data_IF_578940621092
#
_entry.id   IF_578940621092
#
_cell.length_a   1.000
_cell.length_b   1.000
_cell.length_c   1.000
_cell.angle_alpha   90.00
_cell.angle_beta   90.00
_cell.angle_gamma   90.00
#
_symmetry.space_group_name_H-M   'P 1'
#
loop_
_entity.id
_entity.type
_entity.pdbx_description
1 polymer ?
#
# COMPACT_ATOMS: atom_id res chain seq x y z
N UNK A 1 -5.52 -28.36 9.28
CA UNK A 1 -4.99 -29.32 8.34
C UNK A 1 -4.81 -28.88 6.92
N UNK A 2 -3.87 -29.59 6.44
CA UNK A 2 -4.02 -29.53 4.77
C UNK A 2 -3.94 -30.67 4.39
N UNK A 3 -4.85 -31.04 2.78
CA UNK A 3 -4.23 -32.58 2.48
C UNK A 3 -2.51 -32.23 1.30
N UNK A 4 -1.95 -33.11 1.44
CA UNK A 4 -0.48 -32.93 0.56
C UNK A 4 -0.82 -34.21 0.31
N UNK A 5 0.08 -34.58 -0.78
CA UNK A 5 0.05 -35.85 -2.17
C UNK A 5 1.99 -35.94 -2.11
N UNK A 6 2.57 -37.00 -0.86
CA UNK A 6 3.87 -37.20 -1.19
C UNK A 6 3.90 -38.53 -1.72
N UNK A 7 4.89 -38.85 -2.38
CA UNK A 7 4.94 -40.47 -3.04
C UNK A 7 4.36 -40.80 -3.81
N UNK A 8 3.22 -39.78 -4.24
CA UNK A 8 2.04 -40.59 -4.59
C UNK A 8 0.47 -40.84 -3.58
N UNK A 9 0.69 -40.75 -2.57
CA UNK A 9 -0.35 -40.83 -1.44
C UNK A 9 -0.76 -39.40 -0.80
N UNK A 10 -2.26 -39.62 -0.74
CA UNK A 10 -2.76 -38.37 0.28
C UNK A 10 -2.57 -38.69 2.16
N UNK A 11 -2.10 -37.35 2.32
CA UNK A 11 -1.98 -37.21 3.69
C UNK A 11 -2.62 -35.71 4.29
N UNK A 12 -2.85 -35.73 5.27
CA UNK A 12 -3.35 -34.56 6.08
C UNK A 12 -2.18 -34.22 7.05
N UNK A 13 -1.46 -32.85 7.00
CA UNK A 13 -0.57 -32.32 7.83
C UNK A 13 -1.22 -31.18 8.56
N UNK A 14 -0.67 -30.82 9.60
CA UNK A 14 -0.48 -29.38 9.73
C UNK A 14 0.10 -28.29 9.08
N UNK A 15 -0.94 -27.37 8.56
CA UNK A 15 -0.04 -26.18 7.48
C UNK A 15 1.07 -25.60 7.87
N UNK A 16 1.80 -25.83 9.32
CA UNK A 16 3.16 -25.46 9.85
C UNK A 16 4.53 -26.62 8.87
N UNK A 17 3.79 -27.61 8.26
CA UNK A 17 4.33 -28.92 8.00
C UNK A 17 4.65 -28.92 6.42
N UNK A 18 4.22 -28.24 5.94
CA UNK A 18 4.42 -28.16 4.48
C UNK A 18 5.63 -26.87 4.25
N UNK A 19 6.22 -27.87 3.11
CA UNK A 19 7.80 -26.93 2.38
C UNK A 19 7.04 -26.92 0.97
N UNK A 20 8.04 -25.73 0.48
CA UNK A 20 7.89 -25.94 -0.96
C UNK A 20 8.18 -27.10 -1.65
N UNK A 21 7.31 -27.37 -3.06
CA UNK A 21 7.44 -28.45 -3.78
C UNK A 21 6.50 -29.27 -3.41
N UNK A 22 5.76 -28.97 -1.93
CA UNK A 22 4.34 -29.85 -1.76
C UNK A 22 3.34 -30.20 -2.81
N UNK A 23 2.95 -31.11 -3.21
CA UNK A 23 1.55 -31.27 -3.98
C UNK A 23 0.12 -31.18 -3.02
N UNK A 24 -0.67 -29.89 -3.18
CA UNK A 24 -1.34 -29.88 -1.95
C UNK A 24 -2.91 -29.75 -2.85
N UNK A 25 -3.91 -30.31 -2.03
CA UNK A 25 -5.15 -30.13 -2.39
C UNK A 25 -6.37 -29.17 -1.88
N UNK A 26 -6.92 -28.53 -1.78
CA UNK A 26 -7.92 -27.86 -1.22
C UNK A 26 -8.96 -27.69 -1.91
N UNK A 27 -10.05 -27.26 -1.10
CA UNK A 27 -11.78 -26.72 -1.44
C UNK A 27 -12.62 -25.82 -1.24
N UNK A 28 -13.30 -24.61 -1.25
CA UNK A 28 -14.40 -24.25 -1.24
C UNK A 28 -14.83 -24.21 1.01
N UNK A 29 -14.43 -23.46 1.29
CA UNK A 29 -14.62 -23.13 2.55
C UNK A 29 -12.74 -22.94 3.32
N UNK A 30 -12.25 -23.70 2.52
CA UNK A 30 -10.86 -23.34 3.35
C UNK A 30 -10.02 -22.36 3.14
N UNK A 31 -8.90 -21.81 4.15
CA UNK A 31 -8.13 -20.93 4.11
C UNK A 31 -6.85 -21.35 3.42
N UNK A 32 -5.91 -20.77 2.52
CA UNK A 32 -5.06 -21.25 1.25
C UNK A 32 -3.88 -21.50 2.83
N UNK A 33 -3.02 -22.57 2.36
CA UNK A 33 -2.20 -22.33 3.47
C UNK A 33 -0.47 -21.51 3.59
N UNK A 34 -0.35 -21.76 2.17
CA UNK A 34 0.76 -21.33 1.62
C UNK A 34 0.30 -20.34 0.22
N UNK A 35 1.75 -19.71 -0.15
CA UNK A 35 1.65 -19.21 -1.82
C UNK A 35 1.18 -20.71 -2.60
N UNK A 36 0.29 -20.76 -3.45
CA UNK A 36 0.70 -22.02 -4.29
C UNK A 36 0.43 -21.75 -6.01
N UNK A 37 1.03 -22.45 -6.30
CA UNK A 37 0.47 -22.50 -8.05
C UNK A 37 -0.05 -23.82 -8.73
N UNK A 38 -1.32 -23.34 -9.38
CA UNK A 38 -2.32 -23.89 -9.50
C UNK A 38 -1.87 -25.10 -10.76
N UNK A 39 -1.88 -26.15 -10.26
CA UNK A 39 -2.06 -27.23 -11.56
C UNK A 39 -3.65 -27.94 -12.29
N UNK A 40 -4.31 -27.57 -11.52
CA UNK A 40 -5.55 -28.14 -11.80
C UNK A 40 -6.01 -27.57 -10.99
N UNK A 41 -7.42 -26.75 -11.41
CA UNK A 41 -8.44 -26.33 -10.88
C UNK A 41 -10.05 -26.43 -11.04
N UNK A 42 -11.26 -26.85 -10.22
CA UNK A 42 -12.42 -26.75 -11.31
C UNK A 42 -13.64 -25.42 -10.28
N UNK A 43 -14.17 -24.98 -11.35
CA UNK A 43 -15.15 -23.78 -10.96
C UNK A 43 -14.39 -22.95 -9.52
N UNK A 44 -12.79 -22.56 -9.20
CA UNK A 44 -12.34 -21.89 -8.40
C UNK A 44 -12.43 -20.29 -8.28
N UNK A 45 -12.56 -20.14 -7.32
CA UNK A 45 -12.54 -18.39 -7.09
C UNK A 45 -12.16 -18.38 -5.27
N UNK A 46 -11.33 -17.23 -5.24
CA UNK A 46 -10.39 -17.09 -4.37
C UNK A 46 -10.98 -15.44 -3.50
N UNK A 47 -11.30 -15.16 -2.30
CA UNK A 47 -11.20 -13.93 -2.46
C UNK A 47 -9.47 -13.31 -2.02
N UNK A 48 -9.67 -12.52 -2.68
CA UNK A 48 -8.10 -11.72 -2.45
C UNK A 48 -8.29 -10.41 -2.28
N UNK A 49 -9.42 -9.94 -1.85
CA UNK A 49 -9.68 -8.54 -1.61
C UNK A 49 -8.60 -7.74 -0.77
N UNK A 50 -8.00 -8.83 -0.13
CA UNK A 50 -6.77 -8.24 0.98
C UNK A 50 -5.94 -7.79 0.44
N UNK A 51 -5.73 -8.13 -1.08
CA UNK A 51 -4.58 -8.51 -1.58
C UNK A 51 -4.37 -6.74 -3.01
N UNK A 52 -5.53 -7.32 -3.35
CA UNK A 52 -5.80 -6.88 -4.98
C UNK A 52 -6.86 -4.99 -4.34
N UNK A 53 -7.51 -5.30 -3.57
CA UNK A 53 -8.74 -4.50 -2.95
C UNK A 53 -9.80 -4.98 -3.75
N UNK A 54 -10.16 -5.43 -4.71
CA UNK A 54 -11.02 -6.00 -5.23
C UNK A 54 -12.34 -6.91 -4.49
N UNK A 55 -12.94 -6.46 -4.14
CA UNK A 55 -14.33 -6.98 -3.49
C UNK A 55 -15.11 -8.06 -3.88
N UNK A 56 -14.84 -8.73 -5.17
CA UNK A 56 -15.44 -9.86 -5.71
C UNK A 56 -14.47 -10.79 -5.82
N UNK A 57 -14.64 -12.36 -5.35
CA UNK A 57 -13.51 -13.24 -5.45
C UNK A 57 -13.10 -13.34 -7.19
N UNK A 58 -11.90 -13.76 -7.24
CA UNK A 58 -11.13 -13.75 -8.26
C UNK A 58 -11.48 -14.83 -9.12
N UNK A 59 -11.34 -14.83 -10.42
CA UNK A 59 -11.66 -16.56 -10.78
C UNK A 59 -10.42 -16.94 -11.11
N UNK A 60 -9.93 -18.19 -10.63
CA UNK A 60 -8.43 -18.82 -11.30
C UNK A 60 -8.53 -20.03 -12.12
N UNK A 61 -7.29 -20.27 -12.67
CA UNK A 61 -6.73 -21.25 -14.18
C UNK A 61 -6.13 -21.89 -13.18
N UNK A 62 -5.75 -22.92 -13.80
CA UNK A 62 -4.35 -23.75 -13.98
C UNK A 62 -3.23 -23.12 -14.71
N UNK A 63 -4.02 -22.81 -16.01
CA UNK A 63 -3.25 -22.52 -17.19
C UNK A 63 -2.37 -21.21 -17.32
N UNK A 64 -1.92 -20.59 -18.28
CA UNK A 64 -0.49 -19.56 -18.30
C UNK A 64 -1.89 -18.35 -17.77
N UNK A 65 -0.85 -17.35 -16.89
CA UNK A 65 -2.15 -16.32 -16.69
C UNK A 65 -1.21 -14.86 -17.05
N UNK A 66 -1.44 -14.33 -17.82
CA UNK A 66 -1.20 -12.60 -18.04
C UNK A 66 -1.87 -11.03 -17.29
N UNK A 67 -1.29 -11.16 -16.17
CA UNK A 67 -1.99 -10.17 -15.30
C UNK A 67 -0.46 -9.00 -15.52
N UNK A 68 -0.96 -8.07 -15.02
CA UNK A 68 0.07 -6.87 -14.69
C UNK A 68 1.19 -6.99 -13.41
N UNK A 69 0.83 -7.79 -12.40
CA UNK A 69 0.75 -7.52 -11.58
C UNK A 69 1.23 -9.03 -11.19
N UNK A 70 1.95 -9.87 -10.39
CA UNK A 70 1.59 -11.47 -10.06
C UNK A 70 0.35 -11.51 -8.58
N UNK A 71 0.02 -10.47 -8.29
CA UNK A 71 -1.13 -10.43 -7.27
C UNK A 71 -2.25 -10.84 -8.33
N UNK A 72 -2.95 -10.27 -9.28
CA UNK A 72 -3.88 -10.48 -10.07
C UNK A 72 -3.75 -11.90 -10.70
N UNK A 73 -2.92 -12.58 -10.79
CA UNK A 73 -2.53 -13.99 -11.57
C UNK A 73 -3.66 -14.86 -11.04
N UNK A 74 -4.54 -15.73 -12.54
CA UNK A 74 -5.19 -16.21 -12.37
C UNK A 74 -4.75 -17.91 -11.75
N UNK A 75 -3.49 -17.80 -11.78
CA UNK A 75 -2.78 -19.18 -11.68
C UNK A 75 -1.97 -19.70 -10.21
N UNK A 76 -2.50 -18.25 -9.38
CA UNK A 76 -1.94 -18.31 -8.21
C UNK A 76 -2.64 -18.20 -7.00
N UNK A 77 -2.71 -18.94 -5.89
CA UNK A 77 -3.33 -18.53 -4.55
C UNK A 77 -2.32 -18.48 -3.44
N UNK A 78 -2.59 -17.04 -3.12
CA UNK A 78 -1.94 -16.55 -1.57
C UNK A 78 -2.51 -17.21 -0.47
N UNK A 79 -1.57 -17.61 0.54
CA UNK A 79 -0.91 -17.62 2.15
C UNK A 79 -2.14 -16.75 2.58
N UNK A 80 -3.03 -17.20 3.58
CA UNK A 80 -4.65 -16.08 4.28
C UNK A 80 -5.42 -15.37 3.58
N UNK A 81 -5.23 -16.22 2.17
CA UNK A 81 -6.52 -16.04 1.17
C UNK A 81 -7.55 -17.23 1.57
N UNK A 82 -8.77 -16.65 0.89
CA UNK A 82 -10.22 -17.84 1.03
C UNK A 82 -10.31 -18.44 -0.48
N UNK A 83 -10.70 -19.82 -0.07
CA UNK A 83 -11.79 -20.39 -1.34
C UNK A 83 -12.87 -20.18 -1.35
N UNK A 84 -13.37 -19.04 -1.70
CA UNK A 84 -14.77 -19.02 -1.92
C UNK A 84 -15.67 -20.10 -2.50
N UNK A 85 -15.47 -20.38 -3.97
CA UNK A 85 -15.90 -22.02 -4.48
C UNK A 85 -14.99 -22.87 -4.77
N UNK A 86 -15.26 -23.82 -5.51
CA UNK A 86 -14.56 -24.94 -6.07
C UNK A 86 -13.33 -25.57 -5.20
N UNK A 87 -12.52 -26.06 -6.16
CA UNK A 87 -11.61 -27.08 -5.64
C UNK A 87 -10.23 -26.97 -6.40
N UNK A 88 -9.16 -27.44 -6.04
CA UNK A 88 -7.72 -26.79 -6.56
C UNK A 88 -6.83 -28.12 -5.95
N UNK A 89 -5.93 -28.31 -7.37
CA UNK A 89 -4.18 -28.93 -6.66
C UNK A 89 -3.34 -28.06 -7.62
N UNK A 90 -2.19 -27.64 -6.39
CA UNK A 90 -1.63 -26.89 -6.70
C UNK A 90 -0.04 -27.13 -5.78
N UNK A 91 1.06 -27.16 -6.32
CA UNK A 91 2.24 -27.11 -6.08
C UNK A 91 2.81 -25.56 -5.13
N UNK A 92 2.70 -26.18 -3.68
CA UNK A 92 3.76 -24.65 -2.78
C UNK A 92 4.74 -24.22 -3.04
N UNK A 93 4.68 -23.22 -3.19
CA UNK A 93 5.61 -21.93 -4.02
C UNK A 93 6.56 -21.30 -3.00
N UNK A 94 5.71 -21.08 -1.66
CA UNK A 94 6.24 -20.32 -1.26
C UNK A 94 5.48 -20.88 0.58
N UNK A 95 6.10 -20.26 1.53
CA UNK A 95 5.66 -21.18 2.80
C UNK A 95 6.19 -19.87 3.99
N UNK A 96 5.87 -19.51 5.28
CA UNK A 96 6.09 -18.87 6.29
C UNK A 96 6.39 -17.29 6.00
N UNK A 97 8.00 -16.55 6.00
CA UNK A 97 8.24 -15.45 6.03
C UNK A 97 8.77 -15.12 4.55
N UNK A 98 8.61 -16.27 3.48
CA UNK A 98 8.73 -16.47 1.99
C UNK A 98 7.24 -16.30 1.37
N UNK A 99 6.29 -16.54 2.10
CA UNK A 99 5.13 -16.05 1.21
C UNK A 99 5.03 -14.82 0.76
N UNK A 100 4.11 -13.81 0.22
CA UNK A 100 4.18 -13.06 -0.27
C UNK A 100 3.73 -12.26 1.10
N UNK A 101 2.61 -12.69 1.70
CA UNK A 101 2.20 -12.26 3.68
C UNK A 101 3.54 -11.57 4.56
N UNK A 102 4.09 -13.06 4.51
CA UNK A 102 5.04 -13.38 5.24
C UNK A 102 6.49 -12.62 4.95
N UNK A 103 6.50 -12.10 4.02
CA UNK A 103 7.76 -11.06 3.30
C UNK A 103 7.24 -9.27 3.59
N UNK A 104 5.76 -9.25 3.64
CA UNK A 104 5.33 -7.82 3.69
C UNK A 104 5.35 -7.64 5.36
N UNK A 105 5.31 -8.63 5.80
CA UNK A 105 5.10 -9.17 7.93
C UNK A 105 6.57 -8.00 8.16
N UNK A 106 7.51 -9.46 7.21
CA UNK A 106 8.97 -9.33 7.70
C UNK A 106 9.45 -7.74 7.58
N UNK A 107 8.87 -7.34 6.27
CA UNK A 107 9.67 -5.81 6.02
C UNK A 107 9.09 -5.03 7.16
N UNK A 108 8.19 -5.01 8.18
CA UNK A 108 7.12 -3.68 8.82
C UNK A 108 7.51 -4.46 10.45
N UNK A 109 8.37 -5.89 10.75
CA UNK A 109 8.94 -5.74 11.24
C UNK A 109 10.18 -4.89 11.70
N UNK A 110 11.28 -4.97 10.68
CA UNK A 110 12.37 -4.69 10.48
C UNK A 110 12.80 -3.16 10.26
N UNK A 111 11.80 -2.15 10.71
CA UNK A 111 12.18 -0.69 10.63
C UNK A 111 13.04 -0.27 11.98
N UNK A 112 14.18 0.14 12.02
CA UNK A 112 14.56 0.94 13.18
C UNK A 112 14.26 2.33 12.94
N UNK A 113 13.73 2.73 14.31
CA UNK A 113 13.10 4.40 14.63
C UNK A 113 14.26 5.22 14.25
N UNK A 114 13.84 6.13 13.81
CA UNK A 114 14.52 7.18 13.35
C UNK A 114 15.26 7.84 14.51
N UNK A 115 16.32 8.17 14.25
CA UNK A 115 17.28 9.00 14.96
C UNK A 115 16.97 10.50 15.79
N UNK A 116 16.49 11.22 16.87
CA UNK A 116 16.24 12.59 16.70
C UNK A 116 15.26 13.16 17.92
N UNK A 117 14.71 11.80 18.65
CA UNK A 117 13.87 12.36 19.90
C UNK A 117 13.88 12.92 21.35
N UNK A 118 13.66 14.01 21.39
CA UNK A 118 13.99 14.35 22.99
C UNK A 118 12.63 14.35 23.61
N UNK A 119 13.13 14.12 25.69
CA UNK A 119 11.91 13.78 26.21
C UNK A 119 10.92 14.71 26.37
N UNK A 120 11.38 16.22 26.34
CA UNK A 120 10.35 17.38 26.10
C UNK A 120 9.44 16.96 25.17
N UNK A 121 9.47 16.33 23.93
CA UNK A 121 8.62 16.22 22.75
C UNK A 121 7.62 15.03 23.14
N UNK A 122 8.03 14.39 23.89
CA UNK A 122 6.77 13.44 24.11
C UNK A 122 5.96 14.10 24.90
N UNK A 123 5.81 14.91 25.48
CA UNK A 123 4.76 15.61 26.24
C UNK A 123 3.23 16.03 25.59
N UNK A 124 4.18 16.62 24.66
CA UNK A 124 3.20 17.31 23.04
C UNK A 124 2.44 16.59 22.40
N UNK A 125 2.82 15.05 22.09
CA UNK A 125 1.93 13.99 21.68
C UNK A 125 1.16 13.55 21.85
N UNK A 126 1.32 13.37 23.16
CA UNK A 126 0.10 13.09 24.33
C UNK A 126 -0.97 13.85 24.54
N UNK A 127 -1.33 15.35 24.21
CA UNK A 127 -2.02 16.02 24.19
C UNK A 127 -2.50 15.97 23.26
N UNK A 128 -2.11 15.70 21.68
CA UNK A 128 -2.68 16.04 20.05
C UNK A 128 -3.35 14.31 20.25
N UNK A 129 -2.85 12.89 20.86
CA UNK A 129 -3.81 12.09 20.81
C UNK A 129 -4.88 12.51 21.88
N UNK A 130 -5.40 13.31 22.19
CA UNK A 130 -6.12 13.15 23.43
C UNK A 130 -7.92 14.62 21.97
N UNK A 131 -7.42 14.59 20.88
CA UNK A 131 -8.35 14.78 20.42
C UNK A 131 -8.69 14.61 19.30
N UNK A 132 -8.70 13.22 19.48
CA UNK A 132 -10.44 11.68 18.79
C UNK A 132 -10.38 11.86 17.26
N UNK A 133 -9.34 12.62 16.31
CA UNK A 133 -9.20 12.42 15.19
C UNK A 133 -8.49 11.54 14.67
N UNK A 134 -6.66 11.40 14.85
CA UNK A 134 -5.77 10.05 14.85
C UNK A 134 -5.22 9.71 16.09
N UNK A 135 -5.19 8.63 15.80
CA UNK A 135 -4.06 7.45 16.86
C UNK A 135 -2.50 7.64 16.16
N UNK A 136 -1.94 8.89 16.60
CA UNK A 136 -0.47 8.94 16.16
C UNK A 136 -0.25 7.43 17.09
N UNK A 137 0.77 6.05 16.50
CA UNK A 137 1.56 5.21 17.24
C UNK A 137 2.79 5.64 17.74
N UNK A 138 3.44 6.44 17.34
CA UNK A 138 4.91 7.05 17.40
C UNK A 138 4.99 8.40 17.59
N UNK A 139 5.28 8.70 18.40
CA UNK A 139 5.90 10.31 18.79
C UNK A 139 6.68 10.85 17.60
N UNK A 140 7.50 10.12 16.92
CA UNK A 140 8.42 9.93 15.77
C UNK A 140 7.71 10.57 14.48
N UNK A 141 6.07 9.86 14.26
CA UNK A 141 6.04 10.46 12.92
C UNK A 141 5.57 11.56 12.97
N UNK A 142 5.05 12.58 14.14
CA UNK A 142 4.80 13.85 14.32
C UNK A 142 6.17 15.11 14.22
N UNK A 143 7.29 14.32 14.86
CA UNK A 143 8.75 15.36 14.76
C UNK A 143 9.10 15.11 13.52
N UNK A 144 9.04 14.05 12.20
CA UNK A 144 9.17 13.37 11.11
C UNK A 144 8.27 15.02 10.34
N UNK A 145 7.08 14.64 10.49
CA UNK A 145 6.13 15.93 9.81
C UNK A 145 6.95 17.01 9.90
N UNK A 146 6.49 17.15 11.50
CA UNK A 146 7.43 18.97 11.76
C UNK A 146 8.97 19.15 11.10
N UNK A 147 9.90 17.99 10.91
CA UNK A 147 11.08 18.15 10.39
C UNK A 147 11.37 18.21 9.12
N UNK A 148 10.39 18.04 8.20
CA UNK A 148 10.41 17.74 6.39
C UNK A 148 9.44 19.40 6.38
N UNK A 149 8.42 19.64 7.27
CA UNK A 149 7.91 20.69 6.92
C UNK A 149 9.12 21.90 7.30
N UNK A 150 10.22 22.33 8.12
CA UNK A 150 10.67 22.91 8.71
C UNK A 150 12.06 23.33 7.62
N UNK A 151 12.32 21.80 6.80
CA UNK A 151 13.07 21.81 6.01
C UNK A 151 13.02 22.09 4.30
N UNK A 152 11.99 22.16 4.59
CA UNK A 152 10.98 22.61 2.62
C UNK A 152 11.20 21.31 1.89
N UNK A 153 10.79 20.22 2.38
CA UNK A 153 11.33 19.16 1.88
C UNK A 153 10.61 17.54 2.10
N UNK A 154 8.78 18.09 3.11
CA UNK A 154 7.90 17.38 2.81
C UNK A 154 7.25 17.02 1.91
N UNK A 155 7.62 15.39 1.47
CA UNK A 155 6.46 15.26 0.39
C UNK A 155 4.93 14.08 1.18
N UNK A 156 4.03 14.49 0.58
CA UNK A 156 2.92 13.93 1.19
C UNK A 156 2.37 12.85 -0.56
N UNK A 157 2.03 12.37 0.06
CA UNK A 157 1.54 10.94 -0.96
C UNK A 157 0.45 10.37 -0.97
N UNK A 158 -0.76 10.87 -1.10
CA UNK A 158 -1.67 10.63 -1.41
C UNK A 158 -2.60 9.75 -2.69
N UNK A 159 -3.36 8.64 -2.46
CA UNK A 159 -3.82 8.38 -3.38
C UNK A 159 -5.05 8.92 -4.31
N UNK A 160 -5.25 8.31 -5.15
CA UNK A 160 -6.24 9.71 -5.89
C UNK A 160 -8.09 9.16 -5.55
N UNK A 161 -7.98 8.08 -5.39
CA UNK A 161 -9.27 7.29 -4.60
C UNK A 161 -9.88 8.35 -3.14
N UNK A 162 -8.79 8.79 -2.63
CA UNK A 162 -9.17 9.81 -1.24
C UNK A 162 -9.42 11.14 -1.88
N UNK A 163 -9.42 11.74 -2.76
CA UNK A 163 -9.24 12.44 -3.28
C UNK A 163 -10.59 12.85 -4.69
N UNK A 164 -10.87 11.85 -5.22
CA UNK A 164 -11.63 11.57 -6.38
C UNK A 164 -13.23 10.89 -5.80
N UNK A 165 -14.33 11.45 -5.62
CA UNK A 165 -15.55 10.52 -5.48
C UNK A 165 -16.01 9.26 -6.35
N UNK A 166 -16.69 8.25 -6.33
CA UNK A 166 -17.39 7.45 -7.11
C UNK A 166 -18.05 7.96 -8.34
N UNK A 167 -18.64 9.27 -8.38
CA UNK A 167 -19.09 10.11 -9.42
C UNK A 167 -18.50 10.98 -10.23
N UNK A 168 -17.02 11.12 -10.23
CA UNK A 168 -15.92 11.92 -10.41
C UNK A 168 -16.12 13.15 -9.82
N UNK A 169 -16.99 13.56 -8.52
CA UNK A 169 -16.80 14.42 -8.21
C UNK A 169 -15.67 14.31 -6.95
N UNK A 170 -15.20 15.80 -6.06
CA UNK A 170 -14.36 16.10 -5.54
C UNK A 170 -14.61 15.65 -3.93
N UNK A 171 -13.72 15.10 -3.26
CA UNK A 171 -14.19 14.85 -1.63
C UNK A 171 -13.87 16.50 -1.10
N UNK A 172 -14.73 16.35 0.10
CA UNK A 172 -14.54 17.34 0.82
C UNK A 172 -13.55 17.65 1.46
N UNK A 173 -12.82 19.19 1.35
CA UNK A 173 -11.84 19.42 2.46
C UNK A 173 -10.49 19.49 1.34
N UNK A 174 -10.77 18.65 -0.08
CA UNK A 174 -9.23 19.13 -1.08
C UNK A 174 -8.38 20.20 -1.08
N UNK A 175 -9.75 21.13 -1.58
CA UNK A 175 -9.29 22.59 -1.79
C UNK A 175 -8.16 22.75 -0.57
N UNK A 176 -8.77 22.74 0.55
CA UNK A 176 -7.94 23.65 2.16
C UNK A 176 -7.04 22.91 2.08
N UNK A 177 -6.89 21.14 1.50
CA UNK A 177 -5.65 20.52 1.83
C UNK A 177 -4.63 20.74 1.05
N UNK A 178 -4.99 21.16 -0.44
CA UNK A 178 -3.84 21.09 -1.60
C UNK A 178 -3.54 23.15 -1.54
N UNK A 179 -4.48 23.74 -0.81
CA UNK A 179 -3.87 25.03 -0.82
C UNK A 179 -3.00 25.56 0.55
N UNK A 180 -3.20 24.70 1.73
CA UNK A 180 -2.40 24.72 2.86
C UNK A 180 -1.18 23.93 2.75
N UNK A 181 -1.19 23.25 1.78
CA UNK A 181 0.40 22.53 1.42
C UNK A 181 1.25 23.41 0.34
N UNK A 182 0.61 24.18 -0.43
CA UNK A 182 1.44 25.31 -1.21
C UNK A 182 1.74 25.79 -0.80
N UNK A 183 0.91 26.61 0.39
CA UNK A 183 1.06 27.92 1.32
C UNK A 183 2.39 27.14 2.22
N UNK A 184 2.34 25.63 2.74
CA UNK A 184 4.24 25.45 3.65
C UNK A 184 4.62 24.63 2.91
N UNK A 185 4.50 24.77 1.33
CA UNK A 185 5.73 24.70 0.26
C UNK A 185 5.91 22.70 0.55
N UNK A 186 4.85 21.85 1.08
CA UNK A 186 4.59 20.94 1.03
C UNK A 186 4.42 20.09 -0.58
N UNK A 187 5.21 19.39 -1.27
CA UNK A 187 5.10 18.57 -2.47
C UNK A 187 3.77 17.30 -2.06
N UNK A 188 2.80 18.03 -2.94
CA UNK A 188 1.40 16.96 -2.45
C UNK A 188 1.70 16.46 -4.00
N UNK A 189 1.91 14.89 -4.14
CA UNK A 189 1.72 13.76 -4.56
C UNK A 189 0.74 13.10 -4.79
N UNK A 190 0.09 12.83 -5.86
CA UNK A 190 -1.08 12.07 -6.56
C UNK A 190 -0.77 10.69 -6.84
N UNK A 191 -1.12 9.38 -6.57
CA UNK A 191 -0.76 8.44 -6.59
C UNK A 191 -2.19 7.87 -7.55
N UNK A 192 -2.87 7.34 -8.96
CA UNK A 192 -3.75 6.72 -9.52
C UNK A 192 -3.29 5.55 -10.55
N UNK A 193 -4.12 4.51 -10.91
CA UNK A 193 -3.88 3.75 -11.41
C UNK A 193 -4.77 4.20 -12.92
N UNK A 194 -4.79 5.23 -13.13
CA UNK A 194 -5.53 5.62 -14.64
C UNK A 194 -4.62 6.32 -15.39
N UNK A 195 -4.24 6.08 -16.52
CA UNK A 195 -3.36 6.57 -17.44
C UNK A 195 -3.10 7.64 -17.24
N UNK A 196 -1.91 8.61 -17.33
CA UNK A 196 -1.35 10.01 -17.44
C UNK A 196 -2.46 11.27 -17.76
N UNK A 197 -3.02 10.87 -19.15
CA UNK A 197 -4.09 11.93 -19.81
C UNK A 197 -5.11 12.03 -18.74
N UNK A 198 -5.58 10.47 -18.40
CA UNK A 198 -6.56 10.65 -17.42
C UNK A 198 -6.40 11.27 -16.11
N UNK A 199 -5.45 11.21 -15.20
CA UNK A 199 -5.14 12.03 -14.09
C UNK A 199 -4.74 13.24 -14.17
N UNK A 200 -3.95 13.48 -15.45
CA UNK A 200 -3.65 14.95 -15.37
C UNK A 200 -4.95 16.15 -15.57
N UNK A 201 -5.55 15.50 -16.54
CA UNK A 201 -7.17 15.92 -16.83
C UNK A 201 -8.54 16.16 -15.90
N UNK A 202 -8.18 14.98 -14.86
CA UNK A 202 -9.12 14.94 -13.92
C UNK A 202 -8.61 15.95 -12.63
N UNK A 203 -7.00 15.89 -12.36
CA UNK A 203 -6.65 16.95 -11.32
C UNK A 203 -6.69 18.52 -11.86
N UNK A 204 -6.14 18.62 -13.20
CA UNK A 204 -6.32 19.86 -13.85
C UNK A 204 -7.95 20.61 -13.36
N UNK A 205 -9.18 19.68 -13.77
CA UNK A 205 -10.36 20.08 -13.72
C UNK A 205 -10.63 20.49 -12.11
N UNK A 206 -9.71 19.62 -11.19
CA UNK A 206 -10.11 19.74 -9.84
C UNK A 206 -9.00 21.06 -9.15
N UNK A 207 -8.48 21.96 -10.21
CA UNK A 207 -7.42 23.18 -9.77
C UNK A 207 -6.04 22.19 -8.50
N UNK A 208 -6.01 21.04 -8.82
CA UNK A 208 -4.92 20.30 -8.22
C UNK A 208 -3.20 20.43 -8.62
N UNK A 209 -3.68 19.75 -10.05
CA UNK A 209 -2.45 19.98 -10.88
C UNK A 209 -2.18 21.06 -11.84
N UNK A 210 -1.61 21.83 -11.84
CA UNK A 210 -1.32 23.63 -12.64
C UNK A 210 -0.48 23.09 -14.45
N UNK A 211 -0.01 23.99 -14.99
CA UNK A 211 0.14 23.70 -16.18
C UNK A 211 1.59 23.37 -16.03
N UNK A 212 2.43 23.44 -14.89
CA UNK A 212 3.92 23.29 -14.83
C UNK A 212 4.38 22.16 -13.78
N UNK A 213 3.23 21.76 -13.66
CA UNK A 213 3.02 20.33 -12.85
C UNK A 213 3.38 19.18 -13.34
N UNK A 214 4.21 18.11 -13.33
CA UNK A 214 4.50 17.14 -13.84
C UNK A 214 3.52 15.60 -13.60
N UNK A 215 3.15 15.28 -14.14
CA UNK A 215 2.55 13.84 -13.84
C UNK A 215 3.38 12.68 -14.86
N UNK A 216 4.11 11.93 -14.46
CA UNK A 216 4.10 10.37 -15.10
C UNK A 216 4.25 9.59 -15.05
N UNK A 217 4.12 8.36 -15.75
CA UNK A 217 3.97 6.98 -15.51
C UNK A 217 4.95 6.17 -14.84
N UNK A 218 4.22 5.57 -14.05
CA UNK A 218 5.04 5.18 -12.80
C UNK A 218 6.38 4.13 -13.31
N UNK A 219 6.67 3.90 -14.54
CA UNK A 219 7.56 3.44 -15.51
C UNK A 219 8.69 3.79 -15.66
N UNK A 220 8.19 5.36 -15.45
CA UNK A 220 9.57 6.58 -15.72
C UNK A 220 10.13 6.62 -13.94
N UNK A 221 9.11 6.49 -13.00
CA UNK A 221 9.69 6.30 -11.37
C UNK A 221 10.59 5.10 -11.28
N UNK A 222 10.26 3.85 -11.83
CA UNK A 222 10.85 2.90 -11.66
C UNK A 222 12.33 3.17 -12.07
N UNK A 223 12.03 3.63 -13.72
CA UNK A 223 13.70 3.74 -14.44
C UNK A 223 14.67 4.56 -13.55
N UNK A 224 13.57 5.85 -13.29
CA UNK A 224 14.32 6.60 -12.16
C UNK A 224 15.77 6.36 -10.95
N UNK A 225 14.95 5.34 -10.47
CA UNK A 225 15.92 4.45 -9.17
C UNK A 225 17.04 3.50 -10.14
N UNK A 226 16.49 3.08 -11.32
CA UNK A 226 17.58 1.91 -11.64
C UNK A 226 18.93 2.89 -12.11
N UNK A 227 18.40 4.19 -12.76
CA UNK A 227 19.47 4.94 -13.08
C UNK A 227 20.08 6.01 -12.07
N UNK A 228 19.46 5.97 -10.76
CA UNK A 228 20.09 7.05 -9.91
C UNK A 228 19.76 8.57 -10.55
N UNK A 229 18.28 9.18 -11.15
CA UNK A 229 18.20 10.16 -11.44
C UNK A 229 16.80 10.33 -10.66
N UNK A 230 17.16 10.29 -8.89
CA UNK A 230 15.91 10.56 -8.96
C UNK A 230 15.81 12.10 -8.33
N UNK A 231 16.43 12.32 -8.18
CA UNK A 231 16.59 14.15 -7.97
C UNK A 231 15.57 15.02 -9.42
N UNK A 232 15.84 14.60 -10.54
CA UNK A 232 15.55 14.99 -11.77
C UNK A 232 13.78 14.67 -12.13
N UNK A 233 13.92 13.56 -12.14
CA UNK A 233 12.18 13.11 -12.24
C UNK A 233 11.16 14.25 -10.78
N UNK A 234 11.60 13.58 -9.83
CA UNK A 234 11.20 14.59 -8.69
C UNK A 234 10.77 16.06 -8.62
N UNK A 235 11.39 16.96 -9.76
CA UNK A 235 11.31 18.39 -9.75
C UNK A 235 9.93 18.60 -10.32
N UNK A 236 8.86 19.18 -9.44
CA UNK A 236 7.43 19.57 -10.26
C UNK A 236 6.70 18.65 -10.31
N UNK A 237 7.13 16.99 -9.86
CA UNK A 237 6.41 16.06 -9.44
C UNK A 237 5.19 16.07 -8.83
N UNK A 238 4.27 16.01 -9.25
CA UNK A 238 2.62 16.00 -8.62
C UNK A 238 1.73 14.88 -8.60
N UNK A 239 1.91 13.89 -9.90
CA UNK A 239 1.35 12.76 -10.46
C UNK A 239 1.98 11.76 -11.00
N UNK A 240 1.73 10.37 -10.34
CA UNK A 240 2.38 8.98 -10.86
C UNK A 240 0.95 8.10 -10.60
N UNK A 241 0.78 8.28 -12.72
CA UNK A 241 0.12 7.50 -13.13
C UNK A 241 0.19 5.84 -13.01
N UNK A 242 -0.83 4.98 -13.75
CA UNK A 242 -0.58 3.43 -13.87
C UNK A 242 -0.10 3.11 -12.67
N UNK A 243 0.02 3.71 -11.10
CA UNK A 243 0.81 3.03 -10.40
C UNK A 243 -0.12 2.20 -9.44
N UNK A 244 -0.29 0.89 -9.06
CA UNK A 244 -0.86 -0.10 -8.93
C UNK A 244 0.16 -1.10 -7.91
N UNK A 245 -0.63 -1.54 -7.30
CA UNK A 245 0.22 -2.77 -5.96
C UNK A 245 1.09 -2.03 -5.58
N UNK A 246 2.20 -3.27 -5.17
CA UNK A 246 3.59 -2.61 -4.66
C UNK A 246 4.65 -1.55 -5.66
N UNK A 247 4.12 -1.51 -6.49
CA UNK A 247 4.90 0.06 -7.64
C UNK A 247 4.93 1.26 -7.09
N UNK A 248 4.12 1.52 -5.84
CA UNK A 248 4.27 2.73 -4.35
C UNK A 248 5.98 2.28 -4.46
N UNK A 249 6.40 1.66 -3.76
CA UNK A 249 7.58 1.49 -3.19
C UNK A 249 8.26 1.96 -3.92
N UNK A 250 9.00 1.73 -5.22
CA UNK A 250 9.93 2.71 -5.93
C UNK A 250 9.51 4.47 -6.00
N UNK A 251 8.25 4.75 -6.02
CA UNK A 251 8.19 5.75 -5.85
C UNK A 251 8.49 6.76 -4.29
N UNK A 252 8.48 5.59 -3.24
CA UNK A 252 9.11 6.45 -1.65
C UNK A 252 10.47 6.27 -2.00
N UNK A 253 10.89 5.35 -2.49
CA UNK A 253 12.38 5.25 -2.85
C UNK A 253 13.12 6.34 -3.68
N UNK A 254 11.92 7.21 -4.97
CA UNK A 254 12.31 8.33 -5.50
C UNK A 254 12.63 9.46 -4.31
N UNK A 255 11.15 9.80 -3.95
CA UNK A 255 11.59 10.59 -3.54
C UNK A 255 12.79 10.62 -2.18
N UNK A 256 12.64 9.57 -1.49
CA UNK A 256 13.75 9.06 -0.16
C UNK A 256 15.43 9.50 -0.74
N UNK A 257 15.18 8.87 -2.01
CA UNK A 257 16.78 9.48 -2.99
C UNK A 257 17.12 11.08 -3.36
N UNK A 258 15.87 11.36 -3.49
CA UNK A 258 15.49 13.34 -3.59
C UNK A 258 15.76 13.97 -2.61
N UNK A 259 16.50 13.08 -1.43
CA UNK A 259 16.19 14.26 0.02
C UNK A 259 14.84 14.66 0.85
N UNK A 260 13.77 14.11 0.38
CA UNK A 260 12.49 14.06 0.51
C UNK A 260 11.74 13.86 1.94
N UNK A 261 11.50 14.13 2.93
CA UNK A 261 10.75 13.48 4.38
C UNK A 261 9.53 12.85 3.85
N UNK A 262 9.01 11.86 3.62
CA UNK A 262 7.94 11.17 2.63
C UNK A 262 6.44 10.63 3.83
N UNK A 263 5.73 11.36 3.84
CA UNK A 263 4.75 10.94 4.17
C UNK A 263 3.75 9.94 3.39
N UNK A 264 3.41 8.98 3.79
CA UNK A 264 2.61 8.24 3.07
C UNK A 264 0.80 7.67 3.22
N UNK A 265 0.46 8.05 2.61
CA UNK A 265 -1.10 7.38 2.63
C UNK A 265 -1.45 6.25 2.05
N UNK A 266 -1.89 4.66 3.09
CA UNK A 266 -2.07 3.76 2.28
C UNK A 266 -3.54 3.50 3.00
N UNK A 267 -4.01 1.93 2.65
CA UNK A 267 -5.18 0.99 3.13
C UNK A 267 -4.73 -0.56 3.19
N UNK A 268 -4.13 -0.75 1.89
CA UNK A 268 -4.53 -2.23 1.40
C UNK A 268 -2.90 -3.17 1.70
N UNK A 269 -2.81 -4.32 1.06
CA UNK A 269 -1.73 -4.99 1.79
C UNK A 269 -0.63 -4.44 0.52
N UNK A 270 -1.14 -4.24 -0.64
CA UNK A 270 -0.07 -3.63 -1.42
C UNK A 270 0.29 -2.65 -0.94
N UNK A 271 0.10 -1.63 -0.08
CA UNK A 271 0.20 -0.35 0.41
C UNK A 271 1.58 -0.51 1.88
N UNK A 272 1.96 -1.67 2.28
CA UNK A 272 2.44 -2.26 2.95
C UNK A 272 3.87 -2.08 3.22
N UNK A 273 4.97 -2.32 1.51
CA UNK A 273 5.90 -2.08 1.54
C UNK A 273 6.47 -0.33 1.84
N UNK A 274 5.31 0.04 1.20
CA UNK A 274 5.39 1.73 1.09
C UNK A 274 5.07 2.66 2.04
N UNK A 275 4.12 2.28 3.16
CA UNK A 275 4.01 2.59 4.13
C UNK A 275 4.87 2.33 5.42
N UNK A 276 5.94 1.30 5.46
CA UNK A 276 6.89 0.60 6.04
C UNK A 276 8.21 1.64 5.34
N UNK A 277 8.19 1.37 4.14
CA UNK A 277 9.83 2.41 3.60
C UNK A 277 9.27 3.75 4.08
N UNK A 278 8.22 4.43 3.94
CA UNK A 278 7.95 5.36 4.31
C UNK A 278 8.77 6.26 5.42
N UNK A 279 9.02 7.29 6.14
CA UNK A 279 9.53 8.50 6.96
C UNK A 279 8.06 8.16 7.80
N UNK A 280 7.16 8.71 7.36
CA UNK A 280 5.71 8.46 8.22
C UNK A 280 4.86 7.79 7.12
N UNK A 281 4.25 6.45 7.82
CA UNK A 281 3.13 5.57 6.79
C UNK A 281 1.43 5.83 7.72
N UNK A 282 1.09 6.34 6.97
CA UNK A 282 -0.04 6.58 7.38
C UNK A 282 -1.66 5.46 6.77
N UNK A 283 -2.41 4.88 7.93
CA UNK A 283 -3.25 3.91 7.45
C UNK A 283 -4.53 4.90 8.29
N UNK A 284 -5.83 4.26 7.91
CA UNK A 284 -7.25 4.65 7.84
C UNK A 284 -7.51 3.47 8.54
N UNK A 285 -8.33 3.94 9.33
CA UNK A 285 -9.60 3.22 9.94
C UNK A 285 -10.00 1.60 9.56
N UNK A 286 -10.35 1.54 7.86
CA UNK A 286 -10.94 0.41 7.04
C UNK A 286 -9.54 -0.04 6.46
N UNK A 287 -8.58 0.29 6.82
CA UNK A 287 -7.33 -0.30 6.54
C UNK A 287 -7.28 -1.76 6.38
N UNK A 288 -6.84 -2.54 5.95
CA UNK A 288 -6.10 -4.02 6.43
C UNK A 288 -5.20 -4.21 7.87
N UNK A 289 -5.65 -4.76 8.61
CA UNK A 289 -5.03 -4.91 9.68
C UNK A 289 -3.63 -5.21 9.13
N UNK A 290 -2.42 -5.98 8.31
CA UNK A 290 -1.36 -5.53 8.06
C UNK A 290 -0.60 -4.22 7.39
N UNK A 291 -1.69 -3.15 6.75
CA UNK A 291 -1.28 -1.99 6.15
C UNK A 291 -1.37 -1.23 7.50
N UNK A 292 -2.64 -1.01 8.57
CA UNK A 292 -2.56 -0.72 10.03
C UNK A 292 -1.03 -1.34 10.69
N UNK A 293 -0.83 -2.53 10.62
CA UNK A 293 0.29 -2.85 11.04
C UNK A 293 1.69 -2.44 10.85
N UNK A 294 1.87 -1.97 9.26
CA UNK A 294 2.78 -1.35 8.63
C UNK A 294 2.83 0.30 9.23
N UNK A 295 1.92 0.95 8.91
CA UNK A 295 1.20 2.27 9.94
C UNK A 295 1.96 2.98 11.09
N UNK A 296 2.27 4.28 10.90
CA UNK A 296 3.08 4.82 12.15
C UNK A 296 1.73 5.44 12.73
N UNK A 297 0.53 5.70 11.91
CA UNK A 297 -1.06 6.22 12.77
C UNK A 297 -2.02 5.89 11.83
N UNK A 298 -2.48 5.50 12.58
CA UNK A 298 -4.12 5.25 11.94
C UNK A 298 -5.01 6.76 12.00
N UNK A 299 -5.38 6.91 11.06
CA UNK A 299 -6.52 7.86 11.14
C UNK A 299 -7.70 7.37 11.47
N UNK A 300 -8.38 7.63 12.68
CA UNK A 300 -9.79 7.07 12.91
C UNK A 300 -10.96 8.95 11.94
N UNK A 301 -12.02 7.97 11.29
CA UNK A 301 -13.34 8.80 10.76
C UNK A 301 -13.86 9.48 11.30
N UNK A 302 -14.02 10.72 11.45
CA UNK A 302 -15.27 11.17 11.95
C UNK A 302 -16.12 11.93 11.01
N UNK A 303 -15.33 12.49 9.79
CA UNK A 303 -16.05 13.21 8.43
C UNK A 303 -15.24 13.10 7.30
N UNK A 304 -14.06 12.98 7.18
CA UNK A 304 -13.60 12.08 6.15
C UNK A 304 -11.97 12.13 6.22
N UNK A 305 -11.35 11.62 5.36
CA UNK A 305 -10.01 10.92 5.82
C UNK A 305 -8.99 12.23 5.14
N UNK A 306 -9.63 13.33 4.57
CA UNK A 306 -8.74 14.85 3.63
C UNK A 306 -9.04 15.86 5.64
N UNK A 307 -10.05 16.02 5.91
CA UNK A 307 -9.70 16.59 7.03
C UNK A 307 -9.07 16.03 8.07
N UNK A 308 -8.53 14.75 8.47
CA UNK A 308 -8.11 14.31 9.47
C UNK A 308 -6.58 14.57 8.91
N UNK A 309 -6.34 13.93 7.79
CA UNK A 309 -4.92 14.35 7.08
C UNK A 309 -4.54 15.76 7.56
N UNK A 310 -5.21 17.40 6.70
CA UNK A 310 -5.03 18.57 6.98
C UNK A 310 -5.04 18.60 8.46
N UNK A 311 -6.09 18.02 9.17
CA UNK A 311 -5.86 18.12 10.87
C UNK A 311 -3.85 17.77 11.31
N UNK A 312 -3.48 16.57 11.20
CA UNK A 312 -2.35 16.06 11.47
C UNK A 312 -1.14 16.55 10.60
N UNK A 313 -1.49 17.73 9.62
CA UNK A 313 -0.43 18.43 8.56
C UNK A 313 -0.11 19.50 9.29
N UNK A 314 -0.91 20.15 9.87
CA UNK A 314 -0.92 21.84 9.79
C UNK A 314 -1.46 22.28 11.35
N UNK A 315 -2.34 21.41 12.30
CA UNK A 315 -3.18 21.68 13.21
C UNK A 315 -2.30 21.10 14.39
#
# INVERSE_FOLDING_TARGET
MVIVIRGGNEMKVDARELVEGDLVKGSSGQLIPADIRLIECNDLKADQSAFTGEPEPLKKTSGESRCDTYLDSENLLFSETYVTSGAYTGFVIATGKRTVIGTLASLVSNNETHPGVTRADKKKAVNLMENKQVLCKSFECLNTIRFGKSNNSLALVVKAKYLFKKDGGLEAGIKDLVDRCRDSNISLIITSETDVDDLTNSGKKANIIRNDDKVVDVGVIIKAVEEKKSSEVVVNLVGVARCQGCQTLPLVTVLQQAAKTVVYIGESINDTPALAKSHCGIATEDSTDIAKGAADAVLFDGENVLAGLTALLFD
#
